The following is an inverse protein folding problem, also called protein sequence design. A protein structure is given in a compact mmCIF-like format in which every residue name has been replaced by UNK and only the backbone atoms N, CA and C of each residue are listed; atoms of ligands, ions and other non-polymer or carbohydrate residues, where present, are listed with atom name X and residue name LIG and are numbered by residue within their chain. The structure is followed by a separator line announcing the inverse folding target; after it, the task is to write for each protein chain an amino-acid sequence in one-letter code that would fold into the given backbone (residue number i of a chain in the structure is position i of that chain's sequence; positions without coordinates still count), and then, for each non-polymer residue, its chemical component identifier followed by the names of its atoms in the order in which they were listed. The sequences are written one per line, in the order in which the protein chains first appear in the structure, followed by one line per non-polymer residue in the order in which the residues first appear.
data_IF_514124572758
#
_entry.id   IF_514124572758
#
_cell.length_a   1.000
_cell.length_b   1.000
_cell.length_c   1.000
_cell.angle_alpha   90.00
_cell.angle_beta   90.00
_cell.angle_gamma   90.00
#
_symmetry.space_group_name_H-M   'P 1'
#
loop_
_entity.id
_entity.type
_entity.pdbx_description
1 polymer ?
#
# COMPACT_ATOMS: atom_id res chain seq x y z
N UNK A 1 -12.64 32.64 52.06
CA UNK A 1 -12.94 31.21 51.14
C UNK A 1 -12.21 31.77 49.29
N UNK A 2 -10.97 31.61 49.10
CA UNK A 2 -10.58 32.30 47.29
C UNK A 2 -11.19 31.19 46.93
N UNK A 3 -12.33 32.05 46.06
CA UNK A 3 -12.41 31.39 44.61
C UNK A 3 -11.28 31.54 43.54
N UNK A 4 -10.46 30.50 43.49
CA UNK A 4 -9.85 30.65 41.84
C UNK A 4 -10.23 30.63 40.75
N UNK A 5 -10.83 31.59 39.94
CA UNK A 5 -11.08 31.60 38.69
C UNK A 5 -10.06 30.95 37.87
N UNK A 6 -10.77 29.89 37.46
CA UNK A 6 -9.85 29.10 36.39
C UNK A 6 -9.87 29.53 35.46
N UNK A 7 -8.79 30.64 34.57
CA UNK A 7 -8.98 30.97 33.27
C UNK A 7 -8.77 30.30 32.46
N UNK A 8 -9.80 30.26 31.32
CA UNK A 8 -9.92 29.41 29.96
C UNK A 8 -8.78 28.99 29.81
N UNK A 9 -7.75 28.05 28.89
CA UNK A 9 -6.76 27.74 28.09
C UNK A 9 -7.18 28.26 26.47
N UNK A 10 -6.44 29.28 26.56
CA UNK A 10 -6.35 30.35 25.28
C UNK A 10 -5.74 29.34 24.16
N UNK A 11 -7.20 28.78 23.64
CA UNK A 11 -6.70 28.20 22.23
C UNK A 11 -6.27 29.53 21.00
N UNK A 12 -4.63 28.96 20.58
CA UNK A 12 -3.57 29.63 20.02
C UNK A 12 -4.52 29.16 18.38
N UNK A 13 -4.56 30.42 18.09
CA UNK A 13 -5.15 30.01 16.31
C UNK A 13 -4.05 29.65 15.74
N UNK A 14 -3.85 28.29 14.90
CA UNK A 14 -3.07 28.27 13.26
C UNK A 14 -3.43 28.96 12.12
N UNK A 15 -3.38 30.66 12.66
CA UNK A 15 -2.94 31.70 11.67
C UNK A 15 -1.48 32.27 11.61
N UNK A 16 -0.65 32.34 12.31
CA UNK A 16 0.44 32.70 12.35
C UNK A 16 1.07 31.76 11.26
N UNK A 17 1.58 32.42 10.77
CA UNK A 17 2.38 32.12 9.14
C UNK A 17 3.79 32.15 9.90
N UNK A 18 4.41 30.87 9.55
CA UNK A 18 5.58 30.55 10.65
C UNK A 18 6.22 31.96 10.44
N UNK A 19 6.72 32.29 12.21
CA UNK A 19 7.63 33.13 12.56
C UNK A 19 8.82 32.35 12.33
N UNK A 20 9.85 32.73 12.43
CA UNK A 20 11.11 32.12 11.15
C UNK A 20 11.98 31.80 12.59
N UNK A 21 11.27 30.96 13.77
CA UNK A 21 11.34 30.72 14.75
C UNK A 21 11.67 28.98 14.93
N UNK A 22 11.93 28.25 14.47
CA UNK A 22 12.67 27.17 13.75
C UNK A 22 13.28 26.86 14.57
N UNK A 23 14.26 25.88 15.55
CA UNK A 23 15.03 25.94 16.26
C UNK A 23 16.40 25.86 15.05
N UNK A 24 16.54 26.13 14.15
CA UNK A 24 18.03 26.41 13.35
C UNK A 24 17.36 27.66 12.42
N UNK A 25 17.85 28.73 12.21
CA UNK A 25 17.72 29.81 11.35
C UNK A 25 18.75 29.34 10.14
N UNK A 26 18.11 29.07 8.92
CA UNK A 26 18.60 28.68 7.84
C UNK A 26 19.17 29.94 7.26
N UNK A 27 20.37 29.65 6.87
CA UNK A 27 21.31 30.73 6.41
C UNK A 27 20.97 30.70 4.92
N UNK A 28 21.76 31.96 3.97
CA UNK A 28 21.93 31.91 2.65
C UNK A 28 22.52 30.56 2.25
N UNK A 29 23.49 29.81 2.71
CA UNK A 29 24.24 28.82 2.70
C UNK A 29 23.23 27.20 2.48
N UNK A 30 22.13 27.71 3.32
CA UNK A 30 21.19 26.38 2.74
C UNK A 30 20.77 26.58 1.20
N UNK A 31 19.84 27.41 0.55
CA UNK A 31 19.38 27.42 -0.41
C UNK A 31 20.23 27.02 -0.93
N UNK A 32 21.40 27.59 -1.26
CA UNK A 32 22.78 26.72 -2.41
C UNK A 32 22.99 25.46 -2.48
N UNK A 33 22.61 24.95 -0.81
CA UNK A 33 23.41 23.09 -1.02
C UNK A 33 22.15 22.50 -1.12
N UNK A 34 20.96 23.15 -0.64
CA UNK A 34 19.61 22.66 -1.71
C UNK A 34 19.66 22.56 -3.03
N UNK A 35 20.18 23.66 -3.82
CA UNK A 35 19.49 23.89 -5.21
C UNK A 35 20.72 23.28 -6.25
N UNK A 36 21.99 22.61 -5.18
CA UNK A 36 23.11 21.54 -5.18
C UNK A 36 22.73 20.13 -5.61
N UNK A 37 21.81 19.80 -4.07
CA UNK A 37 21.78 18.87 -4.17
C UNK A 37 20.60 17.97 -4.73
N UNK A 38 19.68 19.17 -5.35
CA UNK A 38 18.40 18.88 -6.08
C UNK A 38 19.32 18.45 -7.54
N UNK A 39 20.15 19.20 -8.05
CA UNK A 39 20.94 18.75 -9.38
C UNK A 39 21.16 17.52 -9.08
N UNK A 40 21.97 17.08 -7.69
CA UNK A 40 22.36 15.79 -8.26
C UNK A 40 21.46 14.36 -7.70
N UNK A 41 20.22 15.23 -7.10
CA UNK A 41 19.20 14.24 -6.78
C UNK A 41 18.51 14.18 -8.30
N UNK A 42 18.25 14.94 -9.47
CA UNK A 42 17.77 15.05 -10.77
C UNK A 42 18.30 14.04 -11.77
N UNK A 43 19.42 13.11 -11.52
CA UNK A 43 20.08 11.81 -11.96
C UNK A 43 19.47 10.91 -11.52
N UNK A 44 18.75 11.27 -10.14
CA UNK A 44 17.65 9.64 -9.04
C UNK A 44 16.74 9.59 -9.88
N UNK A 45 15.90 8.52 -10.57
CA UNK A 45 14.82 8.04 -11.22
C UNK A 45 13.98 8.55 -10.38
N UNK A 46 14.09 8.60 -8.64
CA UNK A 46 12.73 8.85 -7.93
C UNK A 46 13.22 9.36 -6.92
N UNK A 47 12.53 10.79 -6.55
CA UNK A 47 12.62 11.47 -5.25
C UNK A 47 12.22 10.27 -4.27
N UNK A 48 12.70 10.09 -2.79
CA UNK A 48 12.55 9.46 -1.73
C UNK A 48 12.07 10.61 -0.54
N UNK A 49 10.93 10.12 -0.40
CA UNK A 49 10.18 10.90 0.96
C UNK A 49 10.27 10.64 2.06
N UNK A 50 10.43 11.40 2.69
CA UNK A 50 10.73 10.72 4.62
C UNK A 50 9.29 10.57 5.19
N UNK A 51 8.97 9.41 5.48
CA UNK A 51 7.52 9.72 5.81
C UNK A 51 7.17 10.20 7.68
N UNK A 52 7.95 10.14 8.39
CA UNK A 52 7.55 11.27 9.85
C UNK A 52 6.81 10.72 10.56
N UNK A 53 6.32 9.24 10.64
CA UNK A 53 5.42 8.60 11.30
C UNK A 53 5.15 9.02 12.40
N UNK A 54 5.84 9.74 13.38
CA UNK A 54 5.34 10.18 14.67
C UNK A 54 5.12 11.37 14.44
N UNK A 55 5.29 12.40 13.79
CA UNK A 55 4.71 13.39 13.55
C UNK A 55 3.90 13.44 13.42
N UNK A 56 3.59 12.91 12.09
CA UNK A 56 2.07 12.68 11.91
C UNK A 56 1.11 12.05 12.72
N UNK A 57 1.55 11.66 13.31
CA UNK A 57 0.61 11.02 14.34
C UNK A 57 0.54 12.40 15.84
N UNK A 58 1.51 12.86 15.82
CA UNK A 58 1.25 14.05 16.54
C UNK A 58 0.68 15.11 16.34
N UNK A 59 0.41 15.16 15.16
CA UNK A 59 -0.64 16.14 14.35
C UNK A 59 -2.20 15.93 14.57
N UNK A 60 -2.25 14.92 14.22
CA UNK A 60 -3.96 14.20 14.37
C UNK A 60 -3.68 14.10 15.63
N UNK A 61 -3.28 13.52 16.71
CA UNK A 61 -3.84 13.62 17.94
C UNK A 61 -3.76 15.39 18.30
N UNK A 62 -3.10 15.75 17.98
CA UNK A 62 -3.60 17.45 18.61
C UNK A 62 -4.39 18.35 17.97
N UNK A 63 -4.90 17.74 16.50
CA UNK A 63 -6.38 18.38 15.72
C UNK A 63 -7.45 17.51 16.76
N UNK A 64 -6.82 16.55 16.71
CA UNK A 64 -8.08 15.49 17.66
C UNK A 64 -8.56 15.94 18.96
N UNK A 65 -7.71 16.61 20.11
CA UNK A 65 -7.81 17.62 21.32
C UNK A 65 -8.72 18.60 20.79
N UNK A 66 -7.73 19.29 19.67
CA UNK A 66 -8.72 20.62 19.66
C UNK A 66 -10.26 20.69 19.34
N UNK A 67 -10.56 19.46 18.17
CA UNK A 67 -11.61 18.95 18.09
C UNK A 67 -13.14 19.29 19.62
N UNK A 68 -12.04 18.09 20.13
CA UNK A 68 -12.99 17.63 22.17
C UNK A 68 -12.37 19.35 22.46
N UNK A 69 -12.10 19.95 22.78
CA UNK A 69 -12.17 21.13 23.26
C UNK A 69 -13.13 21.98 23.22
N UNK A 70 -13.63 22.28 21.34
CA UNK A 70 -14.45 22.86 21.02
C UNK A 70 -15.89 21.69 21.19
N UNK A 71 -15.97 21.06 21.05
CA UNK A 71 -16.97 20.26 21.41
C UNK A 71 -17.62 20.33 22.71
N UNK A 72 -16.34 20.23 23.78
CA UNK A 72 -16.70 20.62 25.46
C UNK A 72 -17.13 21.94 25.72
N UNK A 73 -16.77 22.72 25.04
CA UNK A 73 -17.27 24.30 25.33
C UNK A 73 -18.66 24.46 24.52
N UNK A 74 -19.04 23.72 23.09
CA UNK A 74 -20.30 23.84 22.55
C UNK A 74 -21.26 22.67 23.54
N UNK A 75 -21.13 21.66 24.05
CA UNK A 75 -22.30 21.30 25.29
C UNK A 75 -21.92 22.03 26.40
N UNK A 76 -21.15 22.75 26.68
CA UNK A 76 -21.17 23.14 28.12
C UNK A 76 -21.90 24.80 28.09
N UNK A 77 -21.99 25.47 27.27
CA UNK A 77 -22.53 26.41 26.68
C UNK A 77 -24.07 26.56 26.39
N UNK A 78 -24.38 25.21 25.79
CA UNK A 78 -25.68 24.97 25.01
C UNK A 78 -25.93 25.48 23.33
N UNK A 79 -24.96 26.38 22.91
CA UNK A 79 -25.21 27.21 21.79
C UNK A 79 -23.59 27.45 21.19
N UNK A 80 -23.45 27.94 19.90
CA UNK A 80 -22.65 28.08 19.66
C UNK A 80 -22.37 29.74 18.91
N UNK A 81 -21.00 30.52 18.79
CA UNK A 81 -21.04 31.13 18.36
C UNK A 81 -19.98 31.58 16.90
N UNK A 82 -20.60 32.53 15.98
CA UNK A 82 -19.86 32.02 14.39
C UNK A 82 -18.82 32.08 14.02
N UNK A 83 -17.93 32.49 15.28
CA UNK A 83 -16.63 32.39 15.40
C UNK A 83 -16.31 30.89 15.87
N UNK A 84 -17.07 31.11 16.79
CA UNK A 84 -16.54 29.18 17.12
C UNK A 84 -16.55 28.43 16.01
N UNK A 85 -18.17 28.17 15.05
CA UNK A 85 -18.44 27.95 14.10
C UNK A 85 -17.29 27.54 12.85
N UNK A 86 -16.98 28.79 12.93
CA UNK A 86 -15.75 29.01 11.87
C UNK A 86 -14.50 27.97 12.25
N UNK A 87 -14.18 28.37 13.23
CA UNK A 87 -13.15 27.20 14.05
C UNK A 87 -13.50 26.10 13.49
N UNK A 88 -14.45 25.37 14.67
CA UNK A 88 -15.15 24.45 14.22
C UNK A 88 -14.97 23.77 12.61
N UNK A 89 -15.09 24.42 11.73
CA UNK A 89 -15.16 24.21 10.15
C UNK A 89 -13.61 24.05 10.16
N UNK A 90 -12.87 24.76 10.16
CA UNK A 90 -11.08 25.27 9.77
C UNK A 90 -10.72 23.27 10.24
N UNK A 91 -10.42 23.46 12.02
CA UNK A 91 -9.96 21.97 12.34
C UNK A 91 -10.54 20.91 12.04
N UNK A 92 -11.89 20.94 11.35
CA UNK A 92 -12.26 19.43 11.07
C UNK A 92 -11.60 19.82 10.14
N UNK A 93 -11.48 20.24 9.19
CA UNK A 93 -10.91 20.59 7.54
C UNK A 93 -9.55 20.07 7.76
N UNK A 94 -8.77 20.49 8.59
CA UNK A 94 -7.70 20.40 8.86
C UNK A 94 -7.46 18.67 9.14
N UNK A 95 -7.98 18.06 10.14
CA UNK A 95 -7.90 17.11 10.67
C UNK A 95 -8.16 15.72 9.51
N UNK A 96 -9.29 16.37 8.42
CA UNK A 96 -9.52 15.67 7.69
C UNK A 96 -8.69 15.09 6.61
N UNK A 97 -8.09 16.82 5.93
CA UNK A 97 -6.85 16.47 5.27
C UNK A 97 -5.77 15.56 6.07
N UNK A 98 -5.42 15.92 7.33
CA UNK A 98 -4.17 15.45 7.88
C UNK A 98 -4.34 13.81 7.69
N UNK A 99 -5.61 13.22 8.00
CA UNK A 99 -5.65 11.86 8.15
C UNK A 99 -5.89 11.16 6.31
N UNK A 100 -6.35 11.82 5.75
CA UNK A 100 -5.94 11.88 4.31
C UNK A 100 -4.23 11.63 4.04
N UNK A 101 -3.68 12.84 3.99
CA UNK A 101 -2.32 12.88 4.12
C UNK A 101 -1.51 12.04 4.65
N UNK A 102 -1.88 11.78 6.03
CA UNK A 102 -1.14 10.28 6.66
C UNK A 102 -1.56 8.82 5.89
N UNK A 103 -2.46 8.50 5.49
CA UNK A 103 -2.99 7.58 4.85
C UNK A 103 -2.41 7.49 3.18
N UNK A 104 -2.14 8.28 2.57
CA UNK A 104 -1.44 8.65 1.33
C UNK A 104 0.18 8.24 1.07
N UNK A 105 0.68 9.02 2.48
CA UNK A 105 2.21 8.45 2.52
C UNK A 105 2.36 7.18 3.19
N UNK A 106 1.92 6.67 4.03
CA UNK A 106 1.69 5.22 4.46
C UNK A 106 1.43 4.42 3.14
N UNK A 107 0.65 4.27 2.10
CA UNK A 107 0.21 3.50 1.25
C UNK A 107 1.54 3.63 -0.06
N UNK A 108 2.69 4.38 0.22
CA UNK A 108 3.51 4.52 -0.63
C UNK A 108 4.44 3.63 -0.73
N UNK A 109 5.40 3.49 -1.50
CA UNK A 109 6.42 1.86 -1.79
C UNK A 109 7.18 2.18 -0.56
N UNK A 110 7.52 1.19 -0.26
CA UNK A 110 9.10 1.32 0.48
C UNK A 110 10.11 0.97 -0.18
N UNK A 111 11.10 1.86 -0.47
CA UNK A 111 12.25 1.35 -1.10
C UNK A 111 13.16 0.35 0.18
N UNK A 112 14.07 -0.55 -0.90
CA UNK A 112 15.08 -1.30 -0.56
C UNK A 112 15.70 -0.11 0.72
N UNK A 113 15.99 -1.27 1.70
CA UNK A 113 16.87 -0.54 2.84
C UNK A 113 18.61 0.08 2.34
N UNK A 114 18.95 -0.27 1.38
CA UNK A 114 20.16 0.09 0.95
C UNK A 114 20.10 1.58 0.34
N UNK A 115 19.09 1.51 -0.34
CA UNK A 115 18.48 3.04 -1.26
C UNK A 115 18.20 4.57 0.26
N UNK A 116 17.57 3.43 0.88
CA UNK A 116 17.16 4.25 2.08
C UNK A 116 18.67 4.98 3.18
N UNK A 117 19.28 3.79 3.46
CA UNK A 117 20.38 4.25 4.12
C UNK A 117 21.17 5.53 3.16
N UNK A 118 21.14 4.92 2.08
CA UNK A 118 22.08 5.75 0.73
C UNK A 118 21.30 7.76 0.92
N UNK A 119 19.98 7.39 0.39
CA UNK A 119 19.75 8.40 0.46
C UNK A 119 19.85 9.45 2.15
N UNK A 120 19.88 8.80 3.12
CA UNK A 120 19.90 9.06 4.16
C UNK A 120 21.04 9.71 4.87
N UNK A 121 22.39 8.50 4.47
CA UNK A 121 23.74 9.25 3.95
C UNK A 121 23.65 10.29 3.56
N UNK A 122 23.52 10.64 2.23
CA UNK A 122 23.16 11.57 1.56
C UNK A 122 22.49 13.26 1.90
N UNK A 123 21.60 12.65 2.21
CA UNK A 123 20.88 13.96 3.06
C UNK A 123 21.90 14.67 4.33
N UNK A 124 22.28 13.74 5.13
CA UNK A 124 23.24 13.82 6.89
C UNK A 124 24.25 14.46 5.88
N UNK A 125 24.95 14.55 4.58
CA UNK A 125 26.17 14.85 4.12
C UNK A 125 26.23 16.42 3.75
N UNK A 126 25.06 16.26 3.20
CA UNK A 126 24.51 17.47 2.54
C UNK A 126 23.94 18.42 3.33
N UNK A 127 23.20 18.04 4.26
CA UNK A 127 22.85 19.02 5.56
C UNK A 127 23.59 18.64 6.93
N UNK A 128 24.94 19.16 6.74
CA UNK A 128 25.22 18.55 8.51
C UNK A 128 24.61 19.41 9.61
N UNK A 129 24.27 20.60 9.36
CA UNK A 129 23.24 21.85 10.41
C UNK A 129 21.82 21.12 10.89
N UNK A 130 21.52 20.07 9.80
CA UNK A 130 19.83 19.50 10.22
C UNK A 130 20.28 18.02 10.17
N UNK A 131 21.35 17.51 10.17
CA UNK A 131 21.36 16.03 10.59
C UNK A 131 21.83 15.88 12.11
N UNK A 132 22.63 17.10 12.53
CA UNK A 132 22.14 17.38 14.04
C UNK A 132 22.24 18.47 14.67
N UNK A 133 21.10 18.64 14.47
CA UNK A 133 20.34 20.25 14.97
C UNK A 133 21.07 20.74 16.32
N UNK A 134 21.11 19.45 17.25
CA UNK A 134 21.34 19.96 19.42
C UNK A 134 22.58 19.11 19.41
N UNK A 135 23.67 19.15 19.07
CA UNK A 135 24.80 18.85 19.48
C UNK A 135 24.74 18.26 21.03
N UNK A 136 25.06 16.75 21.03
CA UNK A 136 25.29 16.29 22.10
C UNK A 136 23.25 15.62 22.55
N UNK A 137 22.89 15.76 21.88
CA UNK A 137 21.37 14.81 22.20
C UNK A 137 21.55 13.78 21.21
N UNK A 138 20.53 12.52 21.51
CA UNK A 138 20.13 11.48 20.36
C UNK A 138 19.27 12.03 19.47
N UNK A 139 19.39 13.09 18.79
CA UNK A 139 18.82 13.04 17.88
C UNK A 139 19.17 13.24 16.25
N UNK A 140 18.52 12.29 15.68
CA UNK A 140 19.04 12.05 14.50
C UNK A 140 17.70 12.59 13.62
N UNK A 141 17.32 14.22 12.65
CA UNK A 141 15.77 14.15 12.03
C UNK A 141 15.82 13.40 10.85
N UNK A 142 16.92 12.92 10.46
CA UNK A 142 16.61 12.15 8.82
C UNK A 142 16.73 10.66 9.21
N UNK A 143 16.80 10.12 10.90
CA UNK A 143 16.14 9.02 10.44
C UNK A 143 14.97 8.67 10.81
N UNK A 144 14.35 8.60 9.21
CA UNK A 144 12.68 8.66 9.12
C UNK A 144 12.33 7.36 8.10
N UNK A 145 11.76 6.48 7.97
CA UNK A 145 11.59 5.84 6.88
C UNK A 145 10.94 6.57 6.02
N UNK A 146 11.94 5.96 4.64
CA UNK A 146 11.56 7.04 3.34
C UNK A 146 10.43 6.29 2.71
N UNK A 147 10.04 6.59 1.85
CA UNK A 147 8.91 6.13 0.60
C UNK A 147 9.15 6.45 -0.63
N UNK A 148 9.13 6.21 -1.87
CA UNK A 148 9.04 6.35 -3.30
C UNK A 148 7.54 6.23 -3.53
N UNK A 149 7.39 7.57 -4.69
CA UNK A 149 6.14 7.95 -5.55
C UNK A 149 5.63 6.76 -6.51
N UNK A 150 6.13 5.55 -6.46
CA UNK A 150 5.32 4.43 -6.84
C UNK A 150 4.46 4.26 -6.15
N UNK A 151 3.41 3.64 -6.90
CA UNK A 151 2.23 3.15 -6.12
C UNK A 151 2.86 1.55 -5.96
N UNK A 152 2.28 1.04 -4.82
CA UNK A 152 2.35 -0.13 -4.50
C UNK A 152 2.06 -1.10 -5.25
N UNK A 153 2.93 -1.44 -6.04
CA UNK A 153 2.75 -2.48 -6.65
C UNK A 153 2.58 -3.83 -5.71
N UNK A 154 1.55 -3.91 -5.34
CA UNK A 154 1.10 -5.35 -4.52
C UNK A 154 0.83 -5.99 -5.63
N UNK A 155 1.71 -7.25 -5.71
CA UNK A 155 1.75 -8.13 -6.81
C UNK A 155 1.27 -8.74 -5.69
N UNK A 156 0.02 -9.36 -6.50
CA UNK A 156 -1.15 -10.26 -5.43
C UNK A 156 -0.41 -11.77 -5.26
N UNK A 157 -0.75 -11.48 -4.41
CA UNK A 157 -0.23 -13.11 -3.88
C UNK A 157 -0.75 -14.38 -4.04
N UNK A 158 -0.67 -14.96 -5.30
CA UNK A 158 -1.38 -15.95 -6.29
C UNK A 158 -1.32 -17.17 -6.11
N UNK A 159 -1.70 -17.83 -5.24
CA UNK A 159 -1.41 -19.43 -4.71
C UNK A 159 -0.11 -19.85 -5.33
N UNK A 160 -0.40 -19.97 -6.61
CA UNK A 160 0.18 -20.74 -8.09
C UNK A 160 1.63 -20.04 -8.05
N UNK A 161 2.12 -18.34 -7.83
CA UNK A 161 3.26 -17.61 -7.38
C UNK A 161 3.82 -18.26 -6.24
N UNK A 162 3.43 -18.60 -4.85
CA UNK A 162 3.60 -19.36 -3.77
C UNK A 162 4.19 -20.65 -4.22
N UNK A 163 3.41 -21.53 -4.33
CA UNK A 163 3.97 -22.87 -5.29
C UNK A 163 4.97 -22.85 -5.86
N UNK A 164 5.00 -21.92 -7.11
CA UNK A 164 6.23 -21.80 -7.89
C UNK A 164 7.37 -21.37 -6.99
N UNK A 165 7.03 -20.43 -5.95
CA UNK A 165 8.26 -20.25 -5.50
C UNK A 165 9.08 -21.12 -4.09
N UNK A 166 7.73 -22.28 -4.10
CA UNK A 166 8.42 -23.09 -3.29
C UNK A 166 9.22 -24.48 -4.28
N UNK A 167 8.88 -24.65 -5.81
CA UNK A 167 9.42 -25.33 -6.10
C UNK A 167 10.46 -24.69 -6.77
N UNK A 168 10.67 -23.92 -7.41
CA UNK A 168 11.82 -23.20 -8.01
C UNK A 168 12.54 -22.83 -7.15
N UNK A 169 14.36 -23.11 -7.75
CA UNK A 169 15.51 -23.02 -7.52
C UNK A 169 15.94 -21.59 -6.82
N UNK A 170 16.57 -20.93 -5.85
CA UNK A 170 16.81 -19.53 -5.89
C UNK A 170 17.39 -18.74 -6.55
N UNK A 171 18.00 -19.44 -7.31
CA UNK A 171 18.66 -18.57 -8.76
C UNK A 171 17.77 -18.06 -10.01
N UNK A 172 16.34 -18.81 -9.99
CA UNK A 172 15.12 -18.05 -10.83
C UNK A 172 14.26 -17.30 -10.13
N UNK A 173 13.65 -17.31 -9.09
CA UNK A 173 13.11 -16.53 -8.04
C UNK A 173 13.37 -15.24 -8.11
N UNK A 174 14.65 -14.75 -8.03
CA UNK A 174 15.83 -13.37 -7.96
C UNK A 174 15.96 -12.66 -9.89
N UNK A 175 15.21 -11.21 -9.81
CA UNK A 175 15.52 -10.18 -10.57
C UNK A 175 17.12 -10.09 -10.56
N UNK A 176 17.75 -9.78 -11.53
CA UNK A 176 19.27 -9.20 -11.49
C UNK A 176 19.41 -8.16 -10.85
N UNK A 177 18.58 -7.09 -10.91
CA UNK A 177 18.31 -6.24 -10.50
C UNK A 177 18.04 -6.42 -8.74
N UNK A 178 16.82 -7.14 -8.27
CA UNK A 178 17.38 -7.26 -6.92
C UNK A 178 18.03 -8.04 -6.82
N UNK A 179 18.81 -9.12 -7.39
CA UNK A 179 20.01 -9.37 -6.63
C UNK A 179 21.62 -8.45 -6.53
N UNK A 180 21.44 -7.62 -7.26
CA UNK A 180 22.38 -6.13 -7.13
C UNK A 180 22.11 -5.37 -6.17
N UNK A 181 20.50 -5.02 -5.60
CA UNK A 181 20.17 -4.70 -4.86
C UNK A 181 19.99 -4.83 -3.27
N UNK A 182 20.33 -6.49 -3.26
CA UNK A 182 20.24 -6.72 -1.92
C UNK A 182 21.09 -8.34 -1.93
N UNK A 183 22.33 -7.71 -1.68
CA UNK A 183 23.35 -9.03 -1.88
C UNK A 183 23.15 -9.80 -0.60
N UNK A 184 23.30 -9.06 0.47
CA UNK A 184 22.86 -9.78 2.14
C UNK A 184 21.92 -10.98 2.41
N UNK A 185 20.36 -10.58 1.50
CA UNK A 185 19.14 -10.97 1.73
C UNK A 185 18.95 -12.26 0.79
N UNK A 186 20.11 -12.40 -0.16
CA UNK A 186 20.13 -13.73 -1.19
C UNK A 186 21.04 -14.46 -0.57
N UNK A 187 22.15 -13.95 -0.16
CA UNK A 187 23.07 -15.08 0.40
C UNK A 187 22.19 -15.82 1.78
N UNK A 188 21.53 -15.28 2.69
CA UNK A 188 20.39 -15.52 3.99
C UNK A 188 19.48 -16.98 3.09
N UNK A 189 19.39 -16.99 2.11
CA UNK A 189 17.99 -17.94 1.39
C UNK A 189 16.87 -17.45 1.97
N UNK A 190 16.58 -15.97 2.32
CA UNK A 190 15.04 -15.60 1.94
C UNK A 190 14.43 -15.25 0.88
N UNK A 191 13.10 -15.29 0.69
CA UNK A 191 12.51 -15.25 -0.63
C UNK A 191 12.56 -13.71 -1.43
N UNK A 192 12.74 -13.01 -2.25
CA UNK A 192 12.54 -12.18 -2.95
C UNK A 192 11.40 -10.95 -3.14
N UNK A 193 10.65 -9.83 -2.54
CA UNK A 193 9.48 -9.10 -2.86
C UNK A 193 9.01 -9.46 -3.45
N UNK A 194 9.86 -8.99 -5.16
CA UNK A 194 9.66 -8.90 -6.59
C UNK A 194 9.69 -10.32 -7.15
N UNK A 195 8.60 -10.98 -7.85
CA UNK A 195 8.80 -12.03 -8.66
C UNK A 195 9.54 -11.55 -9.91
N UNK A 196 10.45 -12.59 -10.17
CA UNK A 196 11.59 -12.62 -11.93
C UNK A 196 10.48 -12.53 -12.71
N UNK A 197 10.75 -11.96 -14.06
CA UNK A 197 9.33 -12.03 -14.97
C UNK A 197 9.59 -13.44 -15.16
N UNK A 198 10.22 -14.20 -15.41
CA UNK A 198 10.17 -15.64 -15.61
C UNK A 198 9.36 -16.52 -15.14
N UNK A 199 8.77 -16.07 -13.43
CA UNK A 199 8.14 -16.86 -12.84
C UNK A 199 7.14 -16.43 -13.26
N UNK A 200 6.65 -14.94 -13.36
CA UNK A 200 5.40 -14.00 -13.65
C UNK A 200 4.71 -14.49 -15.13
N UNK A 201 6.03 -14.84 -16.10
CA UNK A 201 5.22 -15.48 -17.41
C UNK A 201 4.82 -17.12 -17.25
N UNK A 202 5.53 -17.91 -16.52
CA UNK A 202 5.11 -18.81 -15.80
C UNK A 202 3.64 -19.23 -15.62
N UNK A 203 3.88 -18.33 -14.34
CA UNK A 203 2.56 -18.35 -13.67
C UNK A 203 1.50 -18.47 -14.65
N UNK A 204 1.51 -16.94 -15.49
CA UNK A 204 0.37 -16.64 -16.34
C UNK A 204 -0.15 -17.56 -17.50
N UNK A 205 1.20 -18.61 -17.70
CA UNK A 205 0.96 -19.72 -18.75
C UNK A 205 0.40 -20.94 -18.21
N UNK A 206 0.86 -21.04 -16.81
CA UNK A 206 0.04 -22.09 -16.24
C UNK A 206 -1.94 -21.85 -15.92
N UNK A 207 -1.51 -20.34 -15.34
CA UNK A 207 -3.13 -20.41 -15.31
C UNK A 207 -3.78 -19.87 -16.29
N UNK A 208 -3.32 -19.69 -17.29
CA UNK A 208 -3.83 -19.28 -18.67
C UNK A 208 -3.98 -20.97 -19.39
N UNK A 209 -3.48 -22.34 -19.23
CA UNK A 209 -3.36 -22.78 -19.72
C UNK A 209 -4.24 -23.87 -18.82
N UNK A 210 -4.10 -23.89 -17.78
CA UNK A 210 -5.11 -24.85 -17.24
C UNK A 210 -6.52 -24.29 -17.03
N UNK A 211 -6.73 -23.37 -17.29
CA UNK A 211 -7.98 -22.29 -17.51
C UNK A 211 -8.81 -22.35 -18.81
N UNK A 212 -7.89 -22.88 -19.71
CA UNK A 212 -8.30 -23.17 -20.91
C UNK A 212 -8.52 -24.86 -21.31
N UNK A 213 -7.75 -25.72 -20.54
CA UNK A 213 -7.70 -27.03 -20.43
C UNK A 213 -9.37 -27.61 -19.56
N UNK A 214 -9.56 -26.37 -18.64
CA UNK A 214 -10.32 -26.73 -17.54
C UNK A 214 -12.39 -26.21 -18.37
N UNK A 215 -12.03 -25.50 -19.56
CA UNK A 215 -13.02 -25.37 -20.37
C UNK A 215 -13.19 -26.12 -21.44
N UNK A 216 -12.28 -26.67 -22.06
CA UNK A 216 -12.20 -27.58 -23.38
C UNK A 216 -12.38 -29.02 -23.03
N UNK A 217 -11.83 -29.87 -22.05
CA UNK A 217 -11.83 -30.75 -21.54
C UNK A 217 -13.44 -31.59 -21.18
N UNK A 218 -14.19 -30.85 -20.93
CA UNK A 218 -15.28 -31.01 -20.46
C UNK A 218 -16.25 -31.40 -21.67
N UNK A 219 -16.22 -30.45 -22.90
CA UNK A 219 -16.54 -30.09 -24.15
C UNK A 219 -16.01 -31.46 -24.86
N UNK A 220 -14.80 -31.53 -24.86
CA UNK A 220 -14.16 -32.71 -25.38
C UNK A 220 -14.83 -34.31 -25.18
N UNK A 221 -14.77 -34.16 -23.86
CA UNK A 221 -15.81 -35.63 -23.39
C UNK A 221 -17.16 -35.78 -23.65
N UNK A 222 -17.90 -34.81 -23.75
CA UNK A 222 -19.59 -34.58 -24.19
C UNK A 222 -19.26 -34.92 -25.42
N UNK A 223 -18.34 -34.53 -26.25
CA UNK A 223 -18.75 -34.66 -28.12
C UNK A 223 -17.82 -36.33 -28.21
N UNK A 224 -17.37 -37.12 -27.74
CA UNK A 224 -17.02 -38.34 -27.51
C UNK A 224 -18.08 -39.59 -26.86
N UNK A 225 -18.70 -39.10 -26.01
CA UNK A 225 -20.01 -39.92 -25.56
C UNK A 225 -21.29 -39.06 -25.64
N UNK A 226 -21.85 -39.27 -25.99
CA UNK A 226 -23.11 -38.42 -26.86
C UNK A 226 -23.99 -39.51 -26.08
N UNK A 227 -24.34 -39.05 -24.56
CA UNK A 227 -25.27 -39.62 -24.04
C UNK A 227 -25.70 -38.77 -22.80
N UNK A 228 -27.00 -37.99 -22.40
CA UNK A 228 -27.41 -37.13 -21.52
C UNK A 228 -26.92 -37.75 -20.52
N UNK A 229 -27.07 -38.92 -19.77
CA UNK A 229 -26.60 -39.40 -18.17
C UNK A 229 -24.92 -38.90 -17.79
N UNK A 230 -24.40 -38.91 -19.03
CA UNK A 230 -22.97 -38.60 -18.90
C UNK A 230 -22.26 -37.45 -18.74
N UNK A 231 -23.30 -37.09 -20.03
CA UNK A 231 -22.96 -35.54 -19.75
C UNK A 231 -23.22 -34.45 -18.84
N UNK A 232 -24.16 -34.78 -18.65
CA UNK A 232 -25.07 -34.18 -16.80
C UNK A 232 -24.21 -34.52 -15.78
N UNK A 233 -22.98 -35.83 -15.56
CA UNK A 233 -22.72 -36.17 -14.27
C UNK A 233 -21.10 -35.21 -14.78
N UNK A 234 -20.52 -35.13 -15.84
CA UNK A 234 -19.28 -34.15 -16.52
C UNK A 234 -19.79 -33.25 -16.39
N UNK A 235 -20.82 -32.38 -16.52
CA UNK A 235 -20.85 -30.69 -16.17
C UNK A 235 -21.01 -31.02 -14.79
N UNK A 236 -21.60 -31.71 -13.80
CA UNK A 236 -21.53 -31.05 -12.85
C UNK A 236 -20.13 -31.68 -11.56
N UNK A 237 -19.57 -33.01 -12.29
CA UNK A 237 -18.02 -32.91 -11.41
C UNK A 237 -16.97 -32.11 -11.97
N UNK A 238 -16.84 -31.32 -13.14
CA UNK A 238 -16.56 -30.18 -13.72
C UNK A 238 -16.57 -28.88 -13.22
N UNK A 239 -17.62 -28.77 -12.66
CA UNK A 239 -18.08 -27.27 -12.13
C UNK A 239 -17.55 -27.23 -10.84
N UNK A 240 -17.77 -28.67 -10.02
CA UNK A 240 -17.23 -28.56 -8.62
C UNK A 240 -15.49 -28.68 -8.53
N UNK A 241 -14.76 -30.00 -9.48
CA UNK A 241 -13.66 -29.43 -9.63
C UNK A 241 -13.22 -28.01 -10.29
N UNK A 242 -13.70 -27.27 -11.16
CA UNK A 242 -13.38 -25.83 -11.19
C UNK A 242 -13.21 -24.88 -9.80
N UNK A 243 -14.59 -24.55 -9.65
CA UNK A 243 -14.64 -24.60 -8.08
C UNK A 243 -13.37 -24.84 -7.00
N UNK A 244 -13.53 -25.61 -6.79
CA UNK A 244 -11.98 -26.13 -6.17
C UNK A 244 -10.84 -26.03 -6.44
N UNK A 245 -10.83 -26.01 -7.48
CA UNK A 245 -9.25 -25.53 -8.16
C UNK A 245 -9.09 -23.95 -8.04
N UNK A 246 -10.33 -23.13 -8.00
CA UNK A 246 -10.24 -21.77 -7.91
C UNK A 246 -10.00 -21.27 -6.62
N UNK A 247 -10.59 -21.83 -5.66
CA UNK A 247 -10.68 -22.01 -3.96
C UNK A 247 -8.86 -22.14 -3.27
N UNK A 248 -8.24 -22.95 -4.16
CA UNK A 248 -7.08 -23.47 -3.82
C UNK A 248 -6.40 -22.37 -4.47
N UNK A 249 -6.17 -22.15 -5.63
CA UNK A 249 -5.08 -21.47 -6.68
C UNK A 249 -5.28 -19.73 -6.51
N UNK A 250 -6.41 -19.39 -6.56
CA UNK A 250 -7.01 -17.81 -5.88
C UNK A 250 -6.86 -17.29 -4.46
N UNK A 251 -6.41 -16.72 -4.02
CA UNK A 251 -7.03 -16.24 -2.78
C UNK A 251 -8.03 -14.78 -3.95
N UNK A 252 -8.94 -15.13 -3.85
CA UNK A 252 -9.96 -14.08 -4.30
C UNK A 252 -11.49 -14.58 -3.51
N UNK A 253 -11.99 -12.87 -3.31
CA UNK A 253 -13.02 -12.52 -2.48
C UNK A 253 -13.99 -13.56 -2.92
N UNK A 254 -14.89 -13.89 -1.91
CA UNK A 254 -15.63 -14.91 -1.94
C UNK A 254 -16.78 -14.53 -3.18
N UNK A 255 -17.30 -13.53 -3.11
CA UNK A 255 -18.19 -12.66 -3.80
C UNK A 255 -17.32 -13.18 -6.26
N UNK A 256 -16.24 -13.05 -6.21
CA UNK A 256 -15.77 -13.06 -7.33
C UNK A 256 -16.02 -14.65 -7.50
N UNK A 257 -15.37 -15.62 -6.55
CA UNK A 257 -15.54 -17.12 -6.91
C UNK A 257 -16.31 -17.18 -7.23
N UNK A 258 -17.83 -16.65 -6.45
CA UNK A 258 -19.46 -17.18 -6.89
C UNK A 258 -19.53 -16.97 -7.85
N UNK A 259 -19.34 -15.46 -8.61
CA UNK A 259 -19.18 -15.01 -10.03
C UNK A 259 -18.81 -15.48 -11.13
N UNK A 260 -17.32 -16.04 -11.02
CA UNK A 260 -16.60 -17.27 -12.20
C UNK A 260 -17.05 -18.71 -11.71
N UNK A 261 -17.86 -19.27 -10.57
CA UNK A 261 -18.20 -20.34 -10.95
C UNK A 261 -19.54 -20.32 -11.68
N UNK A 262 -20.49 -19.61 -10.95
CA UNK A 262 -21.78 -19.16 -12.09
C UNK A 262 -21.68 -18.89 -13.64
N UNK A 263 -20.73 -18.14 -14.07
CA UNK A 263 -19.79 -17.81 -15.67
C UNK A 263 -20.22 -19.19 -16.37
N UNK A 264 -18.88 -20.34 -15.59
CA UNK A 264 -18.62 -21.38 -15.72
C UNK A 264 -19.78 -22.40 -16.07
N UNK A 265 -20.44 -22.53 -15.06
CA UNK A 265 -21.31 -23.53 -14.94
C UNK A 265 -23.06 -22.88 -16.14
N UNK A 266 -22.93 -21.66 -16.44
CA UNK A 266 -24.02 -21.54 -17.47
C UNK A 266 -23.69 -21.79 -18.71
N UNK A 267 -21.87 -21.44 -19.23
CA UNK A 267 -21.65 -21.81 -20.27
C UNK A 267 -21.70 -23.03 -20.45
N UNK A 268 -21.12 -24.45 -19.51
CA UNK A 268 -21.13 -25.85 -19.46
C UNK A 268 -22.72 -25.76 -19.96
N UNK A 269 -24.08 -25.50 -18.77
CA UNK A 269 -25.47 -25.72 -18.81
C UNK A 269 -26.11 -25.47 -20.37
N UNK A 270 -25.34 -24.31 -20.98
CA UNK A 270 -25.93 -24.23 -22.61
C UNK A 270 -25.64 -24.88 -23.31
N UNK A 271 -24.10 -25.13 -23.26
CA UNK A 271 -23.57 -26.16 -24.23
C UNK A 271 -24.20 -27.79 -24.80
N UNK A 272 -24.88 -28.03 -23.08
CA UNK A 272 -25.28 -29.60 -23.13
C UNK A 272 -27.00 -28.89 -23.03
N UNK A 273 -27.45 -28.09 -23.15
CA UNK A 273 -29.36 -27.44 -23.72
C UNK A 273 -28.95 -28.01 -25.11
N UNK A 274 -28.28 -27.24 -25.87
CA UNK A 274 -28.31 -27.20 -27.30
C UNK A 274 -27.88 -28.48 -27.43
N UNK A 275 -26.85 -29.20 -27.20
CA UNK A 275 -26.12 -30.75 -27.87
C UNK A 275 -27.39 -31.54 -27.90
N UNK A 276 -28.21 -31.59 -27.02
CA UNK A 276 -29.39 -32.56 -26.54
C UNK A 276 -30.67 -32.20 -27.19
N UNK A 277 -30.86 -31.01 -27.89
CA UNK A 277 -31.90 -30.53 -28.79
C UNK A 277 -31.83 -30.85 -30.47
N UNK A 278 -30.33 -31.08 -30.76
CA UNK A 278 -30.52 -31.62 -31.80
C UNK A 278 -30.35 -32.91 -32.64
N UNK A 279 -30.99 -33.62 -30.88
CA UNK A 279 -30.69 -35.40 -31.39
C UNK A 279 -32.60 -36.18 -31.73
#
# INVERSE_FOLDING_TARGET
MNSKVQTPISLVLPDDEPDDTGPVTLGEDYWRKLGEHTKLEQDEIEPALGEFKKLHAMNLTHLLNQLVLIKANIEKNGTTSKKQMTLLRKTLQHYANAIRDFQYITELNTPPRIYRNQKRIALEGSFPELANPFPGSRNIPYNTFYRTLQKRTVQNRDGIRELLRKFLPNRLSWTESERRARPDVYSSGRAPDIYSPFVDSTARFIIGTFGGCALVVPMMVMVFQPSLTKTLITVCVAVVLFALALSLVFETDNKDTISATATYAAVLVVFVGTSTGQS
#
